data_IF_182293718716
#
_entry.id   IF_182293718716
#
_cell.length_a   1.000
_cell.length_b   1.000
_cell.length_c   1.000
_cell.angle_alpha   90.00
_cell.angle_beta   90.00
_cell.angle_gamma   90.00
#
_symmetry.space_group_name_H-M   'P 1'
#
loop_
_entity.id
_entity.type
_entity.pdbx_description
1 polymer ?
#
# COMPACT_ATOMS: atom_id res chain seq x y z
N UNK A 1 -30.21 40.08 9.59
CA UNK A 1 -29.66 39.39 9.62
C UNK A 1 -28.10 38.80 9.10
N UNK A 2 -27.29 38.77 10.06
CA UNK A 2 -25.94 38.73 9.79
C UNK A 2 -25.67 37.27 9.32
N UNK A 3 -25.10 37.11 8.68
CA UNK A 3 -24.97 35.54 7.93
C UNK A 3 -23.24 35.81 8.46
N UNK A 4 -23.25 34.26 9.46
CA UNK A 4 -22.14 33.94 10.24
C UNK A 4 -21.62 32.92 9.24
N UNK A 5 -20.38 33.58 8.51
CA UNK A 5 -20.07 32.45 7.49
C UNK A 5 -18.91 31.68 8.31
N UNK A 6 -19.04 30.29 8.32
CA UNK A 6 -18.06 29.70 8.87
C UNK A 6 -17.19 29.17 8.25
N UNK A 7 -16.02 30.19 8.49
CA UNK A 7 -14.54 29.33 8.00
C UNK A 7 -14.04 27.90 7.88
N UNK A 8 -14.11 27.06 7.05
CA UNK A 8 -13.95 25.49 7.37
C UNK A 8 -12.41 25.41 7.09
N UNK A 9 -11.80 25.51 8.74
CA UNK A 9 -10.19 25.19 8.64
C UNK A 9 -9.52 24.20 8.02
N UNK A 10 -9.39 24.02 6.93
CA UNK A 10 -8.60 22.96 6.07
C UNK A 10 -7.39 22.62 7.02
N UNK A 11 -7.54 21.88 8.41
CA UNK A 11 -6.04 21.96 8.73
C UNK A 11 -5.24 20.78 7.74
N UNK A 12 -4.01 21.32 7.72
CA UNK A 12 -2.98 20.44 6.73
C UNK A 12 -2.59 19.48 7.84
N UNK A 13 -3.03 18.11 6.63
CA UNK A 13 -2.72 17.05 7.63
C UNK A 13 -1.45 16.90 6.97
N UNK A 14 -0.52 16.86 8.33
CA UNK A 14 1.16 16.76 8.22
C UNK A 14 0.93 15.92 7.59
N UNK A 15 1.97 16.54 5.77
CA UNK A 15 2.18 15.14 4.99
C UNK A 15 3.64 14.75 5.77
N UNK A 16 3.22 13.45 5.77
CA UNK A 16 4.41 12.69 6.76
C UNK A 16 5.78 12.46 5.81
N UNK A 17 7.20 13.34 5.99
CA UNK A 17 7.89 12.32 5.40
C UNK A 17 8.12 11.35 4.50
N UNK A 18 8.45 11.24 3.24
CA UNK A 18 7.97 10.47 2.31
C UNK A 18 8.79 9.41 2.77
N UNK A 19 8.83 8.02 2.28
CA UNK A 19 9.75 7.21 1.99
C UNK A 19 10.41 7.22 0.98
N UNK A 20 12.07 7.29 1.23
CA UNK A 20 12.81 7.69 -0.10
C UNK A 20 12.97 5.75 0.07
N UNK A 21 13.17 5.98 -1.92
CA UNK A 21 14.05 4.77 -2.42
C UNK A 21 15.25 5.65 -3.28
N UNK A 22 16.40 5.72 -3.09
CA UNK A 22 18.22 6.33 -4.26
C UNK A 22 17.57 5.11 -5.60
N UNK A 23 17.41 5.28 -6.75
CA UNK A 23 18.36 4.21 -7.58
C UNK A 23 19.65 4.97 -7.44
N UNK A 24 21.03 4.31 -7.64
CA UNK A 24 21.73 4.37 -7.18
C UNK A 24 22.87 3.23 -8.79
N UNK A 25 24.37 3.82 -8.67
CA UNK A 25 25.50 3.56 -9.65
C UNK A 25 25.49 2.22 -9.40
N UNK A 26 25.29 1.18 -10.89
CA UNK A 26 25.20 0.17 -10.94
C UNK A 26 24.31 -0.45 -10.66
N UNK A 27 22.49 -0.01 -11.44
CA UNK A 27 21.59 -0.41 -11.76
C UNK A 27 20.42 -0.45 -10.14
N UNK A 28 20.64 -0.21 -9.55
CA UNK A 28 19.84 -0.89 -8.32
C UNK A 28 18.86 0.11 -7.37
N UNK A 29 17.69 -0.56 -6.92
CA UNK A 29 16.96 0.37 -6.23
C UNK A 29 17.32 0.10 -4.37
N UNK A 30 17.86 1.26 -3.80
CA UNK A 30 17.90 1.13 -2.51
C UNK A 30 17.02 1.80 -1.51
N UNK A 31 16.37 1.29 -0.29
CA UNK A 31 16.31 -0.18 -0.64
C UNK A 31 15.29 -0.81 -1.50
N UNK A 32 15.96 -2.16 -1.94
CA UNK A 32 14.78 -2.84 -2.85
C UNK A 32 13.50 -3.08 -2.44
N UNK A 33 12.87 -2.94 -0.97
CA UNK A 33 11.90 -3.32 -0.66
C UNK A 33 11.43 -2.04 0.70
N UNK A 34 10.71 -1.61 0.10
CA UNK A 34 9.81 -0.27 0.54
C UNK A 34 8.81 -0.83 1.71
N UNK A 35 8.95 -0.77 2.86
CA UNK A 35 7.83 -1.37 4.02
C UNK A 35 7.02 -0.15 4.99
N UNK A 36 6.10 0.16 4.33
CA UNK A 36 5.16 1.34 4.63
C UNK A 36 4.13 1.09 4.92
N UNK A 37 3.11 2.04 5.66
CA UNK A 37 1.88 2.54 6.11
C UNK A 37 0.98 2.94 5.51
N UNK A 38 -0.22 2.58 5.03
CA UNK A 38 -1.10 2.84 4.26
C UNK A 38 -1.18 4.97 4.39
N UNK A 39 -1.47 5.33 2.99
CA UNK A 39 -1.26 6.75 2.85
C UNK A 39 0.06 7.21 2.75
N UNK A 40 1.07 6.68 2.84
CA UNK A 40 2.25 6.93 2.82
C UNK A 40 2.76 7.57 1.60
N UNK A 41 3.56 8.43 1.36
CA UNK A 41 4.18 8.86 -0.17
C UNK A 41 5.76 8.04 -0.02
N UNK A 42 6.33 7.71 -0.89
CA UNK A 42 7.29 7.11 -1.77
C UNK A 42 8.00 7.79 -2.60
N UNK A 43 9.08 8.61 -2.45
CA UNK A 43 9.79 9.44 -3.32
C UNK A 43 10.98 8.68 -3.57
N UNK A 44 11.19 7.82 -5.58
CA UNK A 44 12.15 7.81 -5.93
C UNK A 44 12.97 8.74 -6.37
N UNK A 45 14.58 8.62 -6.05
CA UNK A 45 15.19 9.76 -6.43
C UNK A 45 16.57 8.93 -7.75
N UNK A 46 16.95 9.58 -8.54
CA UNK A 46 17.51 8.94 -9.55
C UNK A 46 19.15 9.89 -8.93
N UNK A 47 20.20 8.90 -8.10
CA UNK A 47 21.24 9.51 -7.48
C UNK A 47 22.74 8.84 -8.76
N UNK A 48 22.14 8.03 -9.53
CA UNK A 48 23.11 7.42 -10.69
C UNK A 48 23.50 8.56 -11.30
N UNK A 49 24.81 9.27 -11.34
CA UNK A 49 25.24 10.39 -12.11
C UNK A 49 25.18 9.67 -13.44
N UNK A 50 25.59 8.54 -14.17
CA UNK A 50 25.71 7.74 -15.39
C UNK A 50 24.49 7.32 -15.69
N UNK A 51 23.15 6.87 -15.31
CA UNK A 51 22.71 6.31 -15.91
C UNK A 51 21.10 6.85 -15.87
N UNK A 52 20.54 6.80 -16.42
CA UNK A 52 18.85 7.05 -16.43
C UNK A 52 17.74 6.10 -15.97
N UNK A 53 17.32 6.41 -14.97
CA UNK A 53 16.38 5.32 -14.01
C UNK A 53 14.69 5.84 -14.09
N UNK A 54 14.00 4.63 -14.31
CA UNK A 54 12.59 5.18 -14.34
C UNK A 54 12.38 3.78 -12.74
N UNK A 55 10.59 4.03 -12.44
CA UNK A 55 10.09 3.02 -11.88
C UNK A 55 8.67 2.71 -12.48
N UNK A 56 8.11 1.42 -12.91
CA UNK A 56 7.44 0.91 -13.84
C UNK A 56 6.74 -0.25 -12.67
N UNK A 57 5.35 0.12 -12.75
CA UNK A 57 4.60 -1.18 -11.82
C UNK A 57 4.39 -2.39 -13.00
N UNK A 58 5.23 -3.50 -12.09
CA UNK A 58 5.17 -4.70 -12.94
C UNK A 58 3.26 -5.07 -13.03
N UNK A 59 2.40 -4.67 -11.78
CA UNK A 59 0.79 -4.67 -11.74
C UNK A 59 -0.06 -3.72 -12.58
N UNK A 60 1.25 -3.02 -13.41
CA UNK A 60 0.38 -1.65 -14.34
C UNK A 60 -0.31 -0.68 -13.48
N UNK A 61 0.42 -0.30 -11.79
CA UNK A 61 -0.91 1.09 -11.26
C UNK A 61 0.29 2.00 -11.83
N UNK A 62 1.56 2.20 -11.94
CA UNK A 62 2.09 3.22 -12.25
C UNK A 62 3.28 3.25 -13.42
N UNK A 63 3.53 4.45 -14.25
CA UNK A 63 5.06 4.38 -14.72
C UNK A 63 5.62 5.81 -14.05
N UNK A 64 6.22 5.82 -13.98
CA UNK A 64 7.45 6.92 -13.80
C UNK A 64 7.57 7.74 -15.79
N UNK A 65 8.17 9.20 -15.56
CA UNK A 65 9.25 9.58 -16.47
C UNK A 65 10.55 8.65 -16.11
N UNK A 66 11.54 8.23 -17.22
CA UNK A 66 12.74 8.23 -17.23
C UNK A 66 13.49 10.12 -16.17
N UNK A 67 14.14 9.20 -15.07
CA UNK A 67 14.76 10.40 -14.17
C UNK A 67 16.09 10.16 -14.74
N UNK A 68 16.62 11.72 -15.29
CA UNK A 68 18.00 11.83 -15.23
C UNK A 68 18.80 12.25 -13.01
N UNK A 69 19.89 12.13 -13.26
CA UNK A 69 20.32 12.80 -12.16
C UNK A 69 19.98 13.84 -11.07
N UNK A 70 19.41 13.51 -10.04
CA UNK A 70 18.37 14.11 -9.53
C UNK A 70 17.35 14.28 -8.95
N UNK A 71 16.32 13.34 -10.52
CA UNK A 71 15.39 14.05 -10.74
C UNK A 71 14.90 12.91 -10.14
N UNK A 72 12.94 12.91 -9.64
CA UNK A 72 12.62 12.51 -9.06
C UNK A 72 11.43 12.02 -9.15
N UNK A 73 10.45 11.11 -9.03
CA UNK A 73 9.18 10.52 -8.32
C UNK A 73 8.60 10.14 -7.88
N UNK A 74 7.24 10.44 -7.22
CA UNK A 74 6.77 10.49 -5.81
C UNK A 74 5.29 9.64 -6.00
N UNK A 75 4.85 9.19 -5.04
CA UNK A 75 3.17 8.53 -5.54
C UNK A 75 3.45 7.93 -4.16
N UNK A 76 1.76 7.95 -3.63
CA UNK A 76 1.44 8.05 -2.45
C UNK A 76 0.58 6.61 -2.74
N UNK A 77 1.03 6.00 -1.60
CA UNK A 77 0.21 4.59 -1.63
C UNK A 77 -0.87 4.33 -0.60
N UNK A 78 -2.17 4.37 -1.07
CA UNK A 78 -3.31 4.17 0.16
C UNK A 78 -3.47 3.20 0.67
N UNK A 79 -3.60 1.84 -0.41
CA UNK A 79 -4.41 0.71 -0.05
C UNK A 79 -2.79 -0.36 0.12
N UNK A 80 -3.48 -1.34 0.94
CA UNK A 80 -2.40 -2.54 1.39
C UNK A 80 -2.47 -2.99 0.34
N UNK A 81 -1.37 -3.84 0.44
CA UNK A 81 -0.78 -4.41 -0.89
C UNK A 81 0.80 -4.19 -0.97
N UNK A 82 1.17 -5.63 -1.91
CA UNK A 82 2.63 -5.71 -2.42
C UNK A 82 2.34 -5.08 -3.76
N UNK A 83 3.59 -4.34 -4.37
CA UNK A 83 3.64 -3.73 -5.28
C UNK A 83 5.06 -3.52 -5.61
N UNK A 84 4.94 -4.55 -6.90
CA UNK A 84 6.27 -4.69 -7.44
C UNK A 84 6.45 -3.68 -8.76
N UNK A 85 7.94 -3.60 -8.73
CA UNK A 85 8.07 -2.68 -9.76
C UNK A 85 9.72 -3.07 -10.56
N UNK A 86 10.06 -2.37 -11.69
CA UNK A 86 11.48 -2.32 -12.26
C UNK A 86 11.74 -1.16 -12.58
N UNK A 87 13.00 -1.14 -13.32
CA UNK A 87 13.47 -0.11 -13.95
C UNK A 87 13.32 -0.62 -15.48
N UNK A 88 13.04 0.16 -17.02
CA UNK A 88 12.63 -0.32 -18.07
C UNK A 88 13.65 -0.43 -18.84
N UNK A 89 15.17 0.50 -18.67
CA UNK A 89 16.11 0.24 -19.26
C UNK A 89 17.17 -1.07 -18.51
N UNK A 90 17.02 -1.18 -17.33
CA UNK A 90 17.84 -1.96 -16.83
C UNK A 90 17.47 -3.13 -16.49
N UNK A 91 16.74 -4.23 -16.57
CA UNK A 91 16.21 -5.31 -16.73
C UNK A 91 15.91 -6.32 -15.28
N UNK A 92 17.09 -6.15 -15.14
CA UNK A 92 17.72 -6.77 -13.28
C UNK A 92 17.60 -6.03 -12.27
N UNK A 93 17.10 -4.56 -12.38
CA UNK A 93 16.85 -3.56 -11.14
C UNK A 93 15.27 -3.65 -10.81
N UNK A 94 15.03 -4.41 -10.58
CA UNK A 94 13.68 -4.48 -9.02
C UNK A 94 13.32 -3.96 -8.03
N UNK A 95 12.52 -3.53 -7.36
CA UNK A 95 12.11 -3.56 -6.05
C UNK A 95 10.53 -4.01 -6.00
N UNK A 96 10.18 -3.80 -4.57
CA UNK A 96 8.50 -3.65 -3.63
C UNK A 96 8.34 -2.65 -2.84
N UNK A 97 7.38 -1.76 -3.18
CA UNK A 97 6.30 -1.51 -2.11
C UNK A 97 5.54 -2.40 -1.26
N UNK A 98 5.90 -2.37 -0.09
CA UNK A 98 4.78 -3.52 0.62
C UNK A 98 3.85 -2.50 1.66
N UNK A 99 2.85 -2.63 1.49
CA UNK A 99 1.92 -1.60 2.25
C UNK A 99 1.32 -2.29 3.21
N UNK A 100 0.98 -2.40 5.07
CA UNK A 100 0.65 -2.91 5.43
C UNK A 100 -0.62 -2.81 5.61
N UNK A 101 -1.23 -3.85 5.87
CA UNK A 101 -2.94 -3.62 6.98
C UNK A 101 -2.44 -3.18 8.58
N UNK A 102 -4.03 -2.90 8.65
CA UNK A 102 -4.03 -2.16 10.04
C UNK A 102 -4.45 -3.42 10.89
N UNK A 103 -4.58 -4.01 11.65
CA UNK A 103 -5.72 -4.39 12.44
C UNK A 103 -5.81 -4.13 14.29
N UNK A 104 -6.88 -4.18 14.52
CA UNK A 104 -6.85 -4.24 15.92
C UNK A 104 -8.33 -4.83 16.58
N UNK A 105 -7.64 -5.10 17.73
CA UNK A 105 -8.80 -6.00 18.13
C UNK A 105 -9.87 -5.20 19.58
N UNK A 106 -10.76 -5.83 19.67
CA UNK A 106 -11.85 -5.89 20.75
C UNK A 106 -12.73 -7.07 21.66
N UNK A 107 -12.04 -7.46 22.59
CA UNK A 107 -11.82 -9.36 22.26
C UNK A 107 -12.06 -9.71 21.08
N UNK A 108 -12.82 -10.78 20.75
CA UNK A 108 -13.01 -11.45 19.07
C UNK A 108 -13.33 -10.33 18.30
N UNK A 109 -13.72 -9.22 18.54
CA UNK A 109 -14.26 -8.18 17.25
C UNK A 109 -12.58 -7.41 16.74
N UNK A 110 -12.76 -7.82 15.29
CA UNK A 110 -11.57 -7.49 14.90
C UNK A 110 -12.19 -6.12 13.76
N UNK A 111 -10.95 -5.02 13.80
CA UNK A 111 -11.75 -3.92 12.45
C UNK A 111 -9.99 -3.81 11.92
N UNK A 112 -10.31 -4.55 10.57
CA UNK A 112 -8.96 -4.38 9.83
C UNK A 112 -9.14 -3.11 8.84
N UNK A 113 -8.12 -2.67 8.45
CA UNK A 113 -7.88 -1.24 8.24
C UNK A 113 -6.94 -1.58 7.08
N UNK A 114 -7.61 -1.67 5.22
CA UNK A 114 -6.95 -1.72 4.48
C UNK A 114 -6.49 -0.83 3.38
N UNK A 115 -7.14 0.62 3.53
CA UNK A 115 -6.90 1.90 2.95
C UNK A 115 -6.82 3.03 3.90
N UNK A 116 -6.29 4.22 3.54
CA UNK A 116 -5.96 5.02 3.88
C UNK A 116 -7.23 6.34 3.65
N UNK A 117 -8.21 6.15 2.48
CA UNK A 117 -8.86 6.58 1.41
C UNK A 117 -10.02 5.02 1.28
N UNK A 118 -11.19 5.80 1.05
CA UNK A 118 -12.32 4.95 -0.01
C UNK A 118 -11.65 4.65 -0.92
N UNK A 119 -11.71 3.57 -1.71
CA UNK A 119 -11.41 3.10 -2.96
C UNK A 119 -12.34 3.50 -3.95
N UNK A 120 -11.65 4.63 -5.14
CA UNK A 120 -12.42 4.75 -6.58
C UNK A 120 -13.42 3.98 -6.65
N UNK A 121 -14.68 4.08 -7.22
CA UNK A 121 -15.40 3.08 -7.95
C UNK A 121 -14.94 1.86 -8.65
N UNK A 122 -14.13 2.16 -9.62
CA UNK A 122 -13.15 1.15 -10.33
C UNK A 122 -12.30 0.21 -9.57
N UNK A 123 -11.88 0.33 -8.42
CA UNK A 123 -11.10 -0.40 -7.42
C UNK A 123 -12.09 -0.84 -6.46
N UNK A 124 -11.21 -2.47 -5.68
CA UNK A 124 -11.75 -3.28 -4.61
C UNK A 124 -10.50 -3.44 -3.72
N UNK A 125 -10.53 -3.31 -2.55
CA UNK A 125 -9.68 -4.56 -1.93
C UNK A 125 -10.23 -5.36 -1.40
N UNK A 126 -9.09 -6.88 -1.79
CA UNK A 126 -9.92 -8.08 -1.26
C UNK A 126 -9.39 -8.30 -0.31
N UNK A 127 -9.76 -9.06 0.81
CA UNK A 127 -9.27 -9.21 2.00
C UNK A 127 -9.39 -10.77 2.63
N UNK A 128 -8.09 -11.01 2.77
CA UNK A 128 -7.98 -12.73 3.30
C UNK A 128 -8.04 -12.59 5.15
N UNK A 129 -8.01 -13.33 5.56
CA UNK A 129 -7.62 -14.19 7.35
C UNK A 129 -7.18 -15.71 7.35
N UNK A 130 -6.14 -15.38 8.05
CA UNK A 130 -6.38 -17.12 8.75
C UNK A 130 -6.48 -17.41 10.14
N UNK A 131 -7.78 -18.48 10.26
CA UNK A 131 -7.83 -18.76 11.48
C UNK A 131 -6.95 -19.25 12.78
N UNK A 132 -7.17 -19.00 14.05
CA UNK A 132 -6.21 -20.21 14.80
C UNK A 132 -6.32 -21.56 14.34
N UNK A 133 -4.76 -21.88 14.57
CA UNK A 133 -4.92 -23.47 13.97
C UNK A 133 -4.28 -23.81 12.78
N UNK A 134 -5.10 -22.74 11.48
CA UNK A 134 -5.05 -23.14 10.40
C UNK A 134 -3.64 -22.25 9.33
N UNK A 135 -3.26 -23.33 8.30
CA UNK A 135 -2.36 -22.31 7.57
C UNK A 135 -2.92 -21.92 6.64
N UNK A 136 -4.36 -22.47 6.32
CA UNK A 136 -4.66 -21.82 4.84
C UNK A 136 -5.66 -19.99 4.99
N UNK A 137 -5.45 -19.65 4.02
CA UNK A 137 -6.22 -18.42 4.16
C UNK A 137 -7.39 -18.48 3.57
N UNK A 138 -8.63 -17.75 4.12
CA UNK A 138 -9.96 -17.69 3.68
C UNK A 138 -10.06 -16.59 3.09
N UNK A 139 -10.99 -16.53 2.42
CA UNK A 139 -11.56 -15.10 2.01
C UNK A 139 -12.49 -14.30 3.32
N UNK A 140 -12.12 -13.00 3.91
CA UNK A 140 -13.01 -12.47 4.79
C UNK A 140 -13.78 -11.41 3.94
N UNK A 141 -13.01 -10.67 2.77
CA UNK A 141 -13.99 -9.31 1.96
C UNK A 141 -13.40 -9.73 0.55
N UNK A 142 -14.42 -10.47 -0.40
CA UNK A 142 -14.20 -10.55 -1.75
C UNK A 142 -13.82 -9.38 -2.74
N UNK A 143 -14.36 -7.97 -2.39
CA UNK A 143 -14.38 -6.68 -2.76
C UNK A 143 -15.03 -5.76 -2.42
N UNK A 144 -14.31 -5.01 -1.56
CA UNK A 144 -14.62 -3.61 -1.08
C UNK A 144 -14.47 -2.56 -1.19
N UNK A 145 -14.86 -0.92 -1.68
CA UNK A 145 -14.16 -0.11 -1.66
C UNK A 145 -14.23 0.84 0.19
N UNK A 146 -14.26 0.35 1.32
CA UNK A 146 -14.40 0.51 2.44
C UNK A 146 -13.01 0.28 2.90
N UNK A 147 -12.79 1.67 3.60
CA UNK A 147 -11.06 1.64 3.96
C UNK A 147 -10.94 0.36 5.12
N UNK A 148 -12.29 0.06 5.44
CA UNK A 148 -11.67 -0.90 6.93
C UNK A 148 -13.39 -1.84 6.74
N UNK A 149 -12.42 -3.04 7.25
CA UNK A 149 -13.57 -4.30 7.17
C UNK A 149 -14.10 -4.67 8.88
N UNK A 150 -15.24 -5.07 9.76
CA UNK A 150 -15.08 -5.70 11.00
C UNK A 150 -15.26 -7.48 10.55
N UNK A 151 -14.58 -7.92 11.39
CA UNK A 151 -15.19 -9.13 11.92
C UNK A 151 -14.72 -9.51 12.87
N UNK A 152 -15.37 -10.54 13.41
CA UNK A 152 -15.71 -11.68 14.96
C UNK A 152 -15.50 -12.72 14.54
N UNK A 153 -14.43 -13.12 15.35
CA UNK A 153 -13.70 -14.51 15.12
C UNK A 153 -14.31 -15.44 16.14
N UNK A 154 -14.91 -16.64 15.89
CA UNK A 154 -15.99 -17.46 16.55
C UNK A 154 -15.24 -17.78 17.62
N UNK A 155 -14.06 -17.92 18.30
CA UNK A 155 -13.14 -18.39 19.23
C UNK A 155 -11.64 -17.11 19.73
N UNK A 156 -11.34 -17.76 20.80
CA UNK A 156 -10.23 -17.26 21.09
C UNK A 156 -9.35 -17.85 20.10
N UNK A 157 -7.70 -16.82 20.04
CA UNK A 157 -6.67 -17.82 19.41
C UNK A 157 -6.13 -16.64 18.35
N UNK A 158 -4.82 -17.41 17.35
CA UNK A 158 -4.57 -16.58 16.54
C UNK A 158 -4.77 -16.04 14.94
N UNK A 159 -5.17 -14.77 15.04
CA UNK A 159 -5.34 -14.41 13.59
C UNK A 159 -4.83 -13.54 12.94
N UNK A 160 -4.43 -13.95 11.15
CA UNK A 160 -3.77 -13.10 10.66
C UNK A 160 -4.51 -12.78 9.57
N UNK A 161 -4.16 -11.47 8.83
CA UNK A 161 -5.04 -10.63 8.08
C UNK A 161 -4.21 -10.12 7.21
N UNK A 162 -4.06 -10.04 5.74
CA UNK A 162 -3.92 -9.45 4.73
C UNK A 162 -4.42 -8.84 3.50
N UNK A 163 -4.37 -8.24 2.52
CA UNK A 163 -5.25 -7.42 1.67
C UNK A 163 -4.55 -7.44 0.32
N UNK A 164 -5.10 -7.61 -0.97
CA UNK A 164 -4.86 -6.84 -2.25
C UNK A 164 -5.65 -6.03 -2.68
N UNK A 165 -4.99 -4.93 -3.74
CA UNK A 165 -5.84 -3.76 -4.27
C UNK A 165 -6.14 -4.37 -5.67
N UNK A 166 -7.37 -4.36 -6.06
CA UNK A 166 -7.39 -4.50 -7.42
C UNK A 166 -7.94 -3.26 -8.00
N UNK A 167 -7.70 -2.80 -9.54
CA UNK A 167 -8.41 -2.04 -10.53
C UNK A 167 -9.49 -3.61 -11.73
N UNK A 168 -10.51 -2.69 -11.91
CA UNK A 168 -11.59 -3.67 -12.18
C UNK A 168 -11.25 -3.46 -13.98
N UNK A 169 -10.69 -1.76 -14.54
CA UNK A 169 -10.75 -1.74 -15.76
C UNK A 169 -9.89 -0.42 -16.27
N UNK A 170 -8.48 -0.66 -16.75
CA UNK A 170 -8.14 -1.82 -17.29
C UNK A 170 -7.64 -2.97 -16.07
N UNK A 171 -7.67 -4.22 -15.92
CA UNK A 171 -7.23 -5.21 -14.85
C UNK A 171 -6.17 -4.87 -14.44
N UNK A 172 -6.00 -4.89 -13.13
CA UNK A 172 -4.40 -4.78 -12.49
C UNK A 172 -5.05 -5.21 -10.97
N UNK A 173 -4.05 -6.09 -9.91
CA UNK A 173 -4.22 -6.28 -9.43
C UNK A 173 -2.87 -6.63 -8.40
N UNK A 174 -2.50 -5.69 -7.36
CA UNK A 174 -1.36 -6.00 -6.05
C UNK A 174 -1.33 -7.71 -5.46
N UNK A 175 0.07 -8.03 -5.38
CA UNK A 175 -0.22 -9.24 -4.71
C UNK A 175 -0.30 -8.88 -3.21
N UNK A 176 -0.32 -9.92 -2.48
CA UNK A 176 -0.61 -9.45 -1.08
C UNK A 176 -0.30 -8.66 -0.19
N UNK A 177 -0.58 -8.01 0.95
CA UNK A 177 0.60 -7.05 1.39
C UNK A 177 1.11 -8.12 2.67
N UNK A 178 1.93 -7.45 3.21
CA UNK A 178 2.61 -8.60 4.35
C UNK A 178 1.43 -8.69 5.67
N UNK A 179 1.58 -9.93 6.78
CA UNK A 179 0.09 -10.44 6.80
C UNK A 179 0.19 -9.51 8.17
N UNK A 180 -0.49 -9.28 9.40
CA UNK A 180 -0.90 -8.44 10.39
C UNK A 180 -1.60 -9.96 11.07
N UNK A 181 -0.81 -10.50 12.45
CA UNK A 181 -1.36 -11.25 13.23
C UNK A 181 -1.48 -10.75 14.34
N UNK A 182 -3.03 -10.97 14.93
CA UNK A 182 -3.27 -10.98 16.43
C UNK A 182 -3.47 -11.81 17.14
N UNK A 183 -3.65 -12.11 18.43
CA UNK A 183 -3.63 -12.95 19.39
C UNK A 183 -4.85 -12.23 20.42
N UNK A 184 -6.15 -12.88 20.43
CA UNK A 184 -7.06 -12.95 21.17
C UNK A 184 -7.54 -13.79 22.16
N UNK A 185 -7.84 -13.32 23.62
CA UNK A 185 -8.02 -14.21 24.22
C UNK A 185 -9.66 -14.46 24.63
#
# INVERSE_FOLDING_TARGET
MLALTAMLAFAPSASAVPFQVGMGQGDYFSPTIAIITQGRNVRWTNNDPSDVHDTVSEQNFWSSELLSYGQTFSRTFNAAGTYKYLCTEHADMTGKVQVKVKATASGRRFTVTVSALVAPGNFRHVIQRRNPGSSNWVTLNAGTTARSVSYTGPAAGTYSFRAAYKRLSPFAQSNWSPPKTLTVS
#
